data_IF_322008175105
#
_entry.id   IF_322008175105
#
_cell.length_a   1.000
_cell.length_b   1.000
_cell.length_c   1.000
_cell.angle_alpha   90.00
_cell.angle_beta   90.00
_cell.angle_gamma   90.00
#
_symmetry.space_group_name_H-M   'P 1'
#
loop_
_entity.id
_entity.type
_entity.pdbx_description
1 polymer ?
#
# COMPACT_ATOMS: atom_id res chain seq x y z
N UNK A 1 27.94 3.73 -10.63
CA UNK A 1 26.94 3.25 -9.76
C UNK A 1 27.72 3.24 -8.38
N UNK A 2 26.23 3.86 -7.49
CA UNK A 2 26.20 3.72 -6.33
C UNK A 2 26.12 2.96 -5.42
N UNK A 3 27.41 3.05 -4.52
CA UNK A 3 27.04 1.65 -3.36
C UNK A 3 26.34 2.38 -2.30
N UNK A 4 26.06 1.19 -1.79
CA UNK A 4 24.98 1.66 -0.38
C UNK A 4 25.68 2.68 0.58
N UNK A 5 26.73 2.68 1.27
CA UNK A 5 27.62 3.60 2.09
C UNK A 5 28.15 4.42 1.38
N UNK A 6 27.80 5.02 -0.02
CA UNK A 6 27.73 6.23 -0.35
C UNK A 6 27.42 7.34 0.00
N UNK A 7 28.35 8.33 0.31
CA UNK A 7 27.38 9.77 1.23
C UNK A 7 26.28 10.05 0.74
N UNK A 8 26.19 10.10 -0.69
CA UNK A 8 24.94 10.55 -1.29
C UNK A 8 24.09 9.73 -1.32
N UNK A 9 24.04 8.51 -0.95
CA UNK A 9 22.68 8.43 -0.68
C UNK A 9 22.31 7.86 0.31
N UNK A 10 23.42 8.04 1.54
CA UNK A 10 22.95 8.62 2.94
C UNK A 10 22.36 9.90 3.02
N UNK A 11 22.95 10.95 2.17
CA UNK A 11 22.06 12.18 2.27
C UNK A 11 21.00 12.17 1.47
N UNK A 12 20.79 11.58 0.82
CA UNK A 12 19.34 11.63 0.11
C UNK A 12 17.99 10.70 1.35
N UNK A 13 18.90 9.57 1.42
CA UNK A 13 18.00 9.16 2.44
C UNK A 13 17.39 9.86 3.77
N UNK A 14 18.55 11.26 4.43
CA UNK A 14 18.12 11.88 5.37
C UNK A 14 17.27 12.64 4.83
N UNK A 15 17.34 13.06 3.52
CA UNK A 15 16.40 14.32 2.68
C UNK A 15 14.89 13.77 2.73
N UNK A 16 15.02 12.59 2.21
CA UNK A 16 14.23 11.42 1.99
C UNK A 16 12.87 11.82 3.71
N UNK A 17 13.83 11.30 4.59
CA UNK A 17 13.21 11.07 6.09
C UNK A 17 13.01 12.57 6.30
N UNK A 18 13.24 13.61 6.21
CA UNK A 18 13.00 14.96 6.46
C UNK A 18 11.48 15.09 5.47
N UNK A 19 11.34 14.62 4.75
CA UNK A 19 10.15 15.18 3.76
C UNK A 19 9.56 13.98 4.12
N UNK A 20 9.34 12.78 4.59
CA UNK A 20 8.14 12.22 5.49
C UNK A 20 7.53 12.77 6.47
N UNK A 21 8.94 13.55 7.45
CA UNK A 21 8.25 14.17 8.80
C UNK A 21 7.76 15.59 8.27
N UNK A 22 7.36 16.11 6.91
CA UNK A 22 7.10 17.23 6.56
C UNK A 22 7.53 18.14 6.90
N UNK A 23 9.02 17.98 6.89
CA UNK A 23 9.97 19.58 6.92
C UNK A 23 10.44 19.90 5.32
N UNK A 24 10.72 21.27 5.69
CA UNK A 24 11.04 21.82 4.17
C UNK A 24 12.19 21.40 3.68
N UNK A 25 11.54 20.26 2.85
CA UNK A 25 12.99 19.72 1.69
C UNK A 25 12.17 20.55 0.48
N UNK A 26 13.11 21.17 -0.89
CA UNK A 26 12.59 20.58 -1.94
C UNK A 26 12.69 19.06 -2.40
N UNK A 27 11.31 18.77 -3.14
CA UNK A 27 10.36 17.90 -3.59
C UNK A 27 11.25 17.36 -4.51
N UNK A 28 11.65 18.11 -5.60
CA UNK A 28 11.79 18.51 -7.33
C UNK A 28 13.61 17.94 -6.98
N UNK A 29 14.25 18.39 -5.83
CA UNK A 29 15.38 18.06 -6.00
C UNK A 29 16.19 16.54 -5.24
N UNK A 30 15.03 15.77 -4.37
CA UNK A 30 14.45 14.71 -4.22
C UNK A 30 14.88 13.82 -5.08
N UNK A 31 13.52 13.94 -6.20
CA UNK A 31 13.31 13.51 -7.48
C UNK A 31 14.27 13.49 -8.16
N UNK A 32 14.85 14.64 -8.70
CA UNK A 32 16.29 14.56 -9.21
C UNK A 32 16.93 13.63 -9.03
N UNK A 33 17.69 13.43 -7.76
CA UNK A 33 18.53 12.75 -7.00
C UNK A 33 17.84 11.23 -7.19
N UNK A 34 17.24 10.82 -6.95
CA UNK A 34 16.35 9.14 -6.63
C UNK A 34 16.30 8.96 -8.28
N UNK A 35 16.23 9.56 -9.35
CA UNK A 35 16.62 9.73 -10.84
C UNK A 35 18.08 9.44 -10.85
N UNK A 36 18.71 10.13 -10.66
CA UNK A 36 20.25 9.83 -10.74
C UNK A 36 20.98 8.56 -10.01
N UNK A 37 20.14 8.32 -9.09
CA UNK A 37 20.67 6.89 -8.38
C UNK A 37 20.11 5.81 -9.20
N UNK A 38 18.96 5.85 -9.68
CA UNK A 38 18.35 4.90 -10.63
C UNK A 38 19.00 4.61 -11.74
N UNK A 39 19.44 5.83 -12.87
CA UNK A 39 20.30 5.63 -13.49
C UNK A 39 22.11 5.25 -13.47
N UNK A 40 22.20 5.30 -12.61
CA UNK A 40 23.50 5.54 -12.23
C UNK A 40 23.88 3.58 -11.73
N UNK A 41 22.81 3.54 -10.79
CA UNK A 41 22.64 1.54 -10.62
C UNK A 41 21.99 0.74 -11.69
N UNK A 42 21.21 1.29 -12.57
CA UNK A 42 20.24 0.51 -13.98
C UNK A 42 20.51 1.69 -15.02
N UNK A 43 21.56 1.10 -16.12
CA UNK A 43 21.74 2.36 -17.15
C UNK A 43 20.51 2.40 -18.26
N UNK A 44 20.30 0.79 -18.17
CA UNK A 44 19.07 0.75 -19.30
C UNK A 44 17.66 1.86 -18.82
N UNK A 45 17.65 1.99 -18.28
CA UNK A 45 16.62 3.38 -17.66
C UNK A 45 16.97 4.07 -18.77
N UNK A 46 18.12 4.42 -19.10
CA UNK A 46 18.26 5.92 -19.41
C UNK A 46 17.64 5.70 -21.69
N UNK A 47 17.63 4.42 -21.64
CA UNK A 47 17.28 3.55 -22.88
C UNK A 47 15.98 3.95 -22.95
N UNK A 48 15.08 3.03 -21.74
CA UNK A 48 14.18 3.04 -21.90
C UNK A 48 13.10 4.43 -21.62
N UNK A 49 13.44 5.52 -21.09
CA UNK A 49 13.14 6.63 -20.77
C UNK A 49 13.25 7.45 -22.07
N UNK A 50 14.07 7.54 -22.93
CA UNK A 50 14.61 7.91 -24.26
C UNK A 50 13.89 7.13 -25.76
N UNK A 51 13.29 5.85 -25.43
CA UNK A 51 12.32 5.28 -26.21
C UNK A 51 10.96 5.88 -26.06
N UNK A 52 10.23 5.61 -24.85
CA UNK A 52 9.09 6.16 -24.56
C UNK A 52 8.92 7.62 -24.34
N UNK A 53 10.03 8.73 -24.47
CA UNK A 53 9.65 9.84 -24.74
C UNK A 53 9.70 10.88 -23.27
N UNK A 54 9.35 9.72 -22.44
CA UNK A 54 8.86 10.65 -20.71
C UNK A 54 10.05 9.56 -19.73
N UNK A 55 10.06 10.05 -18.61
CA UNK A 55 10.26 9.17 -17.42
C UNK A 55 9.31 8.63 -16.72
N UNK A 56 8.99 7.17 -17.61
CA UNK A 56 8.26 6.51 -17.47
C UNK A 56 8.78 5.65 -16.57
N UNK A 57 7.66 5.35 -15.32
CA UNK A 57 7.66 4.53 -14.31
C UNK A 57 7.89 3.27 -14.84
N UNK A 58 8.92 2.35 -14.21
CA UNK A 58 9.15 0.79 -15.09
C UNK A 58 7.81 0.17 -14.35
N UNK A 59 7.46 -1.13 -15.45
CA UNK A 59 6.17 -1.34 -15.45
C UNK A 59 6.11 -2.72 -13.93
N UNK A 60 5.14 -2.88 -13.05
CA UNK A 60 5.27 -3.93 -11.83
C UNK A 60 5.40 -5.42 -12.06
N UNK A 61 5.33 -5.61 -13.57
CA UNK A 61 5.75 -7.11 -14.15
C UNK A 61 7.45 -6.95 -14.42
N UNK A 62 7.82 -6.25 -14.47
CA UNK A 62 9.62 -6.14 -14.37
C UNK A 62 10.25 -6.29 -13.02
N UNK A 63 9.39 -6.34 -12.05
CA UNK A 63 9.85 -6.89 -10.73
C UNK A 63 9.98 -8.62 -10.54
N UNK A 64 9.10 -9.09 -11.10
CA UNK A 64 9.43 -10.45 -11.45
C UNK A 64 10.26 -10.92 -12.24
N UNK A 65 10.50 -10.93 -13.33
CA UNK A 65 11.62 -10.62 -14.48
C UNK A 65 13.34 -10.34 -14.43
N UNK A 66 13.05 -9.63 -13.28
CA UNK A 66 14.56 -8.39 -13.10
C UNK A 66 14.86 -8.34 -11.58
N UNK A 67 16.30 -8.40 -11.64
CA UNK A 67 16.86 -8.10 -10.26
C UNK A 67 16.91 -6.53 -10.74
N UNK A 68 15.97 -6.02 -10.03
CA UNK A 68 15.73 -4.22 -10.05
C UNK A 68 16.79 -3.59 -8.59
N UNK A 69 17.46 -4.48 -7.52
CA UNK A 69 18.37 -4.00 -6.46
C UNK A 69 19.30 -3.27 -6.55
N UNK A 70 19.79 -2.25 -6.26
CA UNK A 70 20.59 -1.47 -6.42
C UNK A 70 21.55 -1.59 -6.46
N UNK A 71 21.95 -2.58 -4.49
CA UNK A 71 22.88 -2.16 -3.73
C UNK A 71 22.97 -3.65 -3.75
N UNK A 72 23.73 -4.55 -4.53
CA UNK A 72 23.83 -6.38 -4.30
C UNK A 72 25.01 -6.25 -3.48
N UNK A 73 26.22 -5.52 -3.21
CA UNK A 73 27.10 -5.97 -2.49
C UNK A 73 26.60 -5.59 -0.85
N UNK A 74 25.41 -5.39 -0.79
CA UNK A 74 24.20 -5.20 0.71
C UNK A 74 23.57 -6.25 0.85
N UNK A 75 23.45 -7.45 1.18
CA UNK A 75 22.20 -7.83 1.89
C UNK A 75 21.41 -7.27 1.92
N UNK A 76 20.08 -7.71 1.34
CA UNK A 76 18.61 -7.18 1.92
C UNK A 76 18.35 -7.73 3.00
N UNK A 77 17.76 -6.36 3.97
CA UNK A 77 17.79 -6.57 5.17
C UNK A 77 16.26 -7.33 5.40
N UNK A 78 15.22 -7.34 4.36
CA UNK A 78 14.03 -7.73 3.90
C UNK A 78 13.83 -8.10 2.45
N UNK A 79 12.99 -9.19 2.87
CA UNK A 79 12.39 -9.72 1.09
C UNK A 79 11.25 -9.45 1.24
N UNK A 80 10.00 -8.56 0.30
CA UNK A 80 8.66 -8.84 0.29
C UNK A 80 8.39 -9.85 -0.95
N UNK A 81 7.54 -10.66 -1.21
CA UNK A 81 7.18 -10.92 -2.13
C UNK A 81 5.66 -10.86 -2.59
N UNK A 82 5.40 -10.89 -3.87
CA UNK A 82 3.95 -10.38 -4.87
C UNK A 82 3.15 -11.90 -4.36
N UNK A 83 1.98 -11.64 -4.09
CA UNK A 83 0.88 -12.67 -4.30
C UNK A 83 1.46 -13.59 -5.78
N UNK A 84 1.74 -14.56 -5.93
CA UNK A 84 1.66 -15.73 -7.23
C UNK A 84 1.31 -16.99 -6.73
N UNK A 85 0.91 -17.55 -7.93
CA UNK A 85 0.63 -19.21 -8.03
C UNK A 85 1.71 -20.17 -8.24
N UNK A 86 2.88 -19.73 -8.27
CA UNK A 86 3.88 -20.40 -8.12
C UNK A 86 5.38 -19.69 -7.54
N UNK A 87 5.99 -20.17 -7.12
CA UNK A 87 7.09 -19.85 -6.52
C UNK A 87 8.43 -19.16 -7.34
N UNK A 88 8.22 -19.54 -8.75
CA UNK A 88 9.13 -19.06 -9.79
C UNK A 88 8.59 -17.80 -10.22
N UNK A 89 7.09 -17.39 -10.13
CA UNK A 89 6.76 -16.31 -10.92
C UNK A 89 6.26 -15.44 -9.93
N UNK A 90 6.91 -15.01 -8.76
CA UNK A 90 6.99 -13.78 -7.77
C UNK A 90 7.71 -13.16 -7.85
N UNK A 91 7.36 -11.78 -8.13
CA UNK A 91 8.01 -10.75 -7.99
C UNK A 91 8.24 -10.62 -6.71
N UNK A 92 9.74 -9.47 -6.19
CA UNK A 92 10.05 -9.50 -5.23
C UNK A 92 10.74 -7.74 -5.07
N UNK A 93 10.62 -7.41 -3.79
CA UNK A 93 10.89 -5.92 -3.46
C UNK A 93 12.41 -6.23 -2.20
N UNK A 94 13.46 -6.14 -2.67
CA UNK A 94 14.59 -6.05 -1.73
C UNK A 94 14.52 -5.00 -1.08
N UNK A 95 14.37 -4.85 0.19
CA UNK A 95 14.74 -3.54 0.70
C UNK A 95 16.50 -3.81 1.55
N UNK A 96 17.14 -3.14 1.70
CA UNK A 96 18.42 -2.86 2.14
C UNK A 96 17.75 -1.82 3.88
N UNK A 97 18.60 -1.87 4.65
CA UNK A 97 18.46 -1.65 6.03
C UNK A 97 18.28 -0.08 5.99
N UNK A 98 18.79 0.48 5.06
CA UNK A 98 17.92 1.77 4.54
C UNK A 98 17.04 2.12 4.17
N UNK A 99 16.94 1.56 3.34
CA UNK A 99 15.62 1.79 3.07
C UNK A 99 14.46 0.72 3.39
N UNK A 100 14.73 0.08 4.37
CA UNK A 100 13.36 -0.75 5.22
C UNK A 100 13.08 0.44 6.50
N UNK A 101 14.25 1.24 7.07
CA UNK A 101 13.80 2.18 7.64
C UNK A 101 13.07 3.51 7.06
N UNK A 102 13.19 4.19 5.74
CA UNK A 102 12.64 4.74 4.79
C UNK A 102 10.92 4.12 5.00
N UNK A 103 10.57 2.61 4.52
CA UNK A 103 9.72 2.47 4.35
C UNK A 103 8.81 2.40 5.86
N UNK A 104 9.16 2.10 6.91
CA UNK A 104 8.98 1.69 8.33
C UNK A 104 8.29 2.90 9.21
N UNK A 105 9.00 4.10 8.40
CA UNK A 105 8.62 5.59 8.97
C UNK A 105 7.89 6.42 8.04
N UNK A 106 7.63 5.83 6.87
CA UNK A 106 6.76 6.23 5.91
C UNK A 106 5.26 5.55 6.53
N UNK A 107 5.34 4.06 6.55
CA UNK A 107 3.96 3.56 7.52
C UNK A 107 3.59 3.96 8.42
N UNK A 108 4.59 4.12 9.20
CA UNK A 108 4.13 5.16 10.70
C UNK A 108 3.51 5.97 10.40
N UNK A 109 4.31 7.48 9.70
CA UNK A 109 3.75 8.43 9.52
C UNK A 109 2.50 9.08 8.75
N UNK A 110 1.97 7.72 7.35
CA UNK A 110 1.42 7.70 7.26
C UNK A 110 -0.27 7.13 8.00
N UNK A 111 0.01 6.03 8.70
CA UNK A 111 -0.86 5.67 10.29
C UNK A 111 -1.30 6.82 10.71
N UNK A 112 -0.26 7.33 11.19
CA UNK A 112 -0.75 9.09 12.08
C UNK A 112 -1.50 9.61 11.27
N UNK A 113 -1.43 10.29 10.50
CA UNK A 113 -1.85 11.21 9.93
C UNK A 113 -3.57 10.87 9.62
N UNK A 114 -3.50 9.63 8.74
CA UNK A 114 -4.99 8.93 8.11
C UNK A 114 -5.55 8.35 8.88
N UNK A 115 -4.91 7.35 9.90
CA UNK A 115 -5.78 6.20 10.23
C UNK A 115 -5.69 6.54 11.81
N UNK A 116 -4.40 6.90 12.71
CA UNK A 116 -5.06 6.87 14.56
C UNK A 116 -5.36 8.23 14.61
N UNK A 117 -4.56 9.09 13.77
CA UNK A 117 -4.94 10.44 14.03
C UNK A 117 -5.76 10.71 15.73
N UNK A 118 -6.29 10.97 16.18
CA UNK A 118 -6.53 11.58 17.83
C UNK A 118 -6.73 10.75 18.80
N UNK A 119 -6.45 9.33 18.27
CA UNK A 119 -6.52 7.78 19.12
C UNK A 119 -5.82 7.63 19.97
N UNK A 120 -5.86 7.49 21.30
CA UNK A 120 -4.58 7.37 21.98
C UNK A 120 -4.89 5.79 22.51
N UNK A 121 -3.67 4.87 22.13
CA UNK A 121 -3.65 3.56 22.35
C UNK A 121 -5.12 2.47 22.27
N UNK A 122 -5.49 2.64 20.67
CA UNK A 122 -6.70 2.13 20.13
C UNK A 122 -6.32 0.32 20.32
N UNK A 123 -7.36 -0.48 20.60
CA UNK A 123 -7.05 -2.22 20.31
C UNK A 123 -6.83 -1.95 18.88
N UNK A 124 -5.66 -2.70 18.93
CA UNK A 124 -5.88 -3.11 17.11
C UNK A 124 -6.31 -4.78 16.77
N UNK A 125 -6.92 -4.70 16.14
CA UNK A 125 -7.24 -5.83 15.82
C UNK A 125 -6.64 -6.43 13.96
N UNK A 126 -5.79 -7.45 13.70
CA UNK A 126 -5.19 -8.01 12.45
C UNK A 126 -6.48 -9.08 11.72
N UNK A 127 -6.49 -8.83 10.50
CA UNK A 127 -6.72 -9.48 9.54
C UNK A 127 -6.24 -10.22 8.93
N UNK A 128 -5.21 -10.15 9.03
CA UNK A 128 -3.97 -10.77 7.98
C UNK A 128 -2.67 -11.98 9.05
N UNK A 129 -2.15 -12.89 8.36
CA UNK A 129 -1.19 -13.37 9.61
C UNK A 129 0.24 -12.30 10.38
N UNK A 130 0.58 -13.08 10.94
CA UNK A 130 1.70 -12.09 12.00
C UNK A 130 2.80 -12.25 10.58
N UNK A 131 3.58 -11.14 11.41
CA UNK A 131 5.08 -11.31 10.63
C UNK A 131 5.71 -12.56 10.44
N UNK A 132 5.80 -13.31 11.44
CA UNK A 132 6.54 -15.04 11.90
C UNK A 132 5.39 -16.11 11.23
N UNK A 133 4.47 -15.86 10.61
CA UNK A 133 3.56 -16.86 9.81
C UNK A 133 3.72 -16.50 8.32
N UNK A 134 4.20 -15.23 7.96
CA UNK A 134 3.76 -14.83 6.43
C UNK A 134 5.21 -13.33 6.51
N UNK A 135 6.57 -14.44 6.84
CA UNK A 135 7.44 -13.15 6.80
C UNK A 135 7.85 -12.39 5.24
N UNK A 136 6.98 -12.85 4.09
CA UNK A 136 7.53 -12.02 3.39
C UNK A 136 6.15 -11.30 2.72
N UNK A 137 5.07 -11.15 3.16
CA UNK A 137 3.90 -10.88 2.86
C UNK A 137 4.10 -9.40 3.62
N UNK A 138 3.62 -8.14 2.88
CA UNK A 138 4.10 -6.76 2.97
C UNK A 138 2.91 -6.28 3.90
N UNK A 139 2.02 -6.81 3.39
CA UNK A 139 0.92 -6.06 4.67
C UNK A 139 0.93 -7.01 5.74
N UNK A 140 1.42 -8.19 6.30
CA UNK A 140 1.51 -8.39 7.52
C UNK A 140 2.58 -7.80 7.88
N UNK A 141 3.29 -7.31 7.46
CA UNK A 141 4.54 -6.46 8.02
C UNK A 141 4.44 -4.96 8.81
N UNK A 142 3.19 -4.51 7.21
CA UNK A 142 3.04 -3.23 7.85
C UNK A 142 1.98 -3.04 8.51
N UNK A 143 1.00 -4.03 8.94
CA UNK A 143 -0.11 -4.05 9.51
C UNK A 143 0.60 -4.44 11.28
N UNK A 144 1.41 -5.23 11.28
CA UNK A 144 2.40 -5.26 12.15
C UNK A 144 2.81 -3.95 13.21
N UNK A 145 3.36 -3.42 12.39
CA UNK A 145 3.95 -2.26 12.71
C UNK A 145 3.06 -1.05 13.23
N UNK A 146 2.42 -1.06 12.30
CA UNK A 146 0.99 0.01 12.90
C UNK A 146 0.93 -0.44 14.51
N UNK A 147 0.26 -1.69 14.74
CA UNK A 147 -0.24 -2.61 15.84
C UNK A 147 0.89 -2.56 16.72
N UNK A 148 2.02 -2.60 16.96
CA UNK A 148 3.27 -2.65 17.74
C UNK A 148 3.55 -1.15 18.25
N UNK A 149 3.51 -0.18 17.31
CA UNK A 149 3.57 1.25 17.49
C UNK A 149 2.29 1.96 18.28
N UNK A 150 0.90 2.01 17.97
CA UNK A 150 -0.26 2.51 18.08
C UNK A 150 -1.05 1.68 19.06
N UNK A 151 -0.62 0.32 19.06
CA UNK A 151 -2.24 -0.54 19.54
C UNK A 151 -1.94 -0.57 20.93
N UNK A 152 -2.89 -0.71 21.56
CA UNK A 152 -2.40 -1.21 23.52
C UNK A 152 -1.94 -2.97 23.18
N UNK A 153 -0.87 -2.64 23.49
CA UNK A 153 0.10 -3.71 23.34
C UNK A 153 -0.36 -5.19 24.08
N UNK A 154 -1.18 -5.32 25.14
CA UNK A 154 -1.64 -6.54 25.77
C UNK A 154 -3.35 -6.95 25.32
N UNK A 155 -4.20 -5.69 24.58
CA UNK A 155 -5.05 -6.20 23.70
C UNK A 155 -5.12 -6.25 22.45
N UNK A 156 -4.08 -5.72 21.48
CA UNK A 156 -4.17 -5.73 20.47
C UNK A 156 -3.83 -6.98 19.96
N UNK A 157 -4.14 -7.79 18.85
CA UNK A 157 -3.87 -8.94 17.97
C UNK A 157 -4.15 -9.38 16.83
N UNK A 158 -3.64 -9.98 16.12
CA UNK A 158 -4.06 -11.21 14.76
C UNK A 158 -4.98 -12.37 15.80
N UNK A 159 -6.08 -12.37 14.86
CA UNK A 159 -7.21 -13.11 14.77
C UNK A 159 -6.59 -14.34 13.79
N UNK A 160 -6.09 -14.48 12.64
CA UNK A 160 -5.99 -15.03 11.89
C UNK A 160 -4.79 -16.28 12.57
N UNK A 161 -5.11 -17.47 12.16
CA UNK A 161 -4.35 -18.78 12.63
C UNK A 161 -4.49 -19.55 11.64
N UNK A 162 -3.40 -20.35 11.80
CA UNK A 162 -3.22 -21.86 10.91
C UNK A 162 -4.85 -22.48 10.36
N UNK A 163 -5.09 -22.15 11.04
CA UNK A 163 -6.75 -22.97 10.53
C UNK A 163 -7.72 -21.79 10.69
N UNK A 164 -8.09 -20.81 10.24
CA UNK A 164 -8.17 -20.01 9.75
C UNK A 164 -8.24 -18.35 10.83
N UNK A 165 -9.76 -17.92 10.56
CA UNK A 165 -10.01 -16.55 11.75
C UNK A 165 -10.73 -17.30 13.05
N UNK A 166 -9.76 -16.79 14.18
CA UNK A 166 -10.17 -17.17 15.66
C UNK A 166 -11.50 -16.08 16.21
N UNK A 167 -12.85 -16.68 15.60
CA UNK A 167 -14.22 -16.11 16.02
C UNK A 167 -13.96 -15.58 17.76
N UNK A 168 -13.73 -16.94 18.13
CA UNK A 168 -13.78 -16.57 19.59
C UNK A 168 -13.10 -15.59 20.53
N UNK A 169 -11.79 -15.29 19.57
CA UNK A 169 -10.68 -14.06 19.97
C UNK A 169 -11.57 -13.28 19.84
N UNK A 170 -11.93 -12.88 18.72
CA UNK A 170 -12.09 -12.01 18.11
C UNK A 170 -13.43 -10.92 18.92
N UNK A 171 -14.66 -12.29 19.45
CA UNK A 171 -15.68 -11.92 19.78
C UNK A 171 -15.03 -11.46 21.86
N UNK A 172 -14.07 -12.03 22.09
CA UNK A 172 -13.66 -11.73 23.65
C UNK A 172 -12.96 -10.16 23.53
N UNK A 173 -12.06 -10.01 22.45
CA UNK A 173 -11.83 -8.63 22.36
C UNK A 173 -12.99 -7.79 21.64
N UNK A 174 -13.50 -7.75 21.41
CA UNK A 174 -14.79 -7.16 21.12
C UNK A 174 -15.99 -6.46 21.77
N UNK A 175 -16.11 -7.59 23.11
CA UNK A 175 -16.92 -7.29 23.60
C UNK A 175 -16.44 -6.42 24.79
N UNK A 176 -14.83 -6.93 25.38
CA UNK A 176 -14.17 -6.25 26.25
C UNK A 176 -13.97 -4.93 25.91
N UNK A 177 -13.76 -4.61 24.05
CA UNK A 177 -13.71 -2.80 23.91
C UNK A 177 -14.86 -2.07 24.24
N UNK A 178 -16.28 -3.08 24.01
CA UNK A 178 -17.27 -2.41 24.22
C UNK A 178 -17.68 -2.13 25.68
N UNK A 179 -17.13 -2.85 26.29
CA UNK A 179 -17.45 -2.80 27.98
C UNK A 179 -16.53 -1.50 28.58
N UNK A 180 -14.99 -1.56 28.08
CA UNK A 180 -14.07 -0.36 28.73
C UNK A 180 -14.72 0.72 27.67
N UNK A 181 -15.42 0.75 26.86
CA UNK A 181 -15.59 2.23 25.82
C UNK A 181 -14.20 2.71 25.20
N UNK A 182 -13.55 1.59 24.92
CA UNK A 182 -12.41 1.80 24.08
C UNK A 182 -12.45 1.41 22.57
N UNK A 183 -11.99 2.64 21.64
CA UNK A 183 -11.97 2.33 20.39
C UNK A 183 -11.10 1.28 19.91
N UNK A 184 -11.62 0.87 18.57
CA UNK A 184 -11.18 -0.31 17.97
C UNK A 184 -10.51 -0.03 16.81
N UNK A 185 -9.60 -0.52 16.12
CA UNK A 185 -8.82 0.05 14.56
C UNK A 185 -9.00 -1.77 14.78
N UNK A 186 -9.46 -1.56 13.36
CA UNK A 186 -9.53 -3.00 12.87
C UNK A 186 -8.56 -3.07 11.02
N UNK A 187 -7.80 -4.27 11.26
CA UNK A 187 -6.49 -3.79 10.14
C UNK A 187 -6.64 -4.96 9.02
N UNK A 188 -6.43 -5.46 8.04
CA UNK A 188 -7.09 -6.01 6.76
C UNK A 188 -7.31 -6.65 5.47
N UNK A 189 -6.82 -7.45 4.93
CA UNK A 189 -7.12 -7.34 3.52
C UNK A 189 -8.81 -6.94 2.99
N UNK A 190 -8.92 -6.35 1.89
CA UNK A 190 -10.76 -6.27 1.69
C UNK A 190 -11.19 -7.39 1.58
N UNK A 191 -10.90 -8.80 1.22
CA UNK A 191 -11.20 -9.82 1.02
C UNK A 191 -11.58 -10.76 2.74
N UNK A 192 -10.57 -10.45 3.39
CA UNK A 192 -10.35 -11.06 4.57
C UNK A 192 -11.81 -10.10 5.65
N UNK A 193 -11.90 -8.84 5.34
CA UNK A 193 -13.43 -8.53 5.87
C UNK A 193 -14.50 -8.61 5.22
N UNK A 194 -14.63 -8.86 3.81
CA UNK A 194 -15.93 -9.95 3.17
C UNK A 194 -16.29 -11.34 4.11
N UNK A 195 -15.52 -11.78 4.08
CA UNK A 195 -15.69 -13.50 4.66
C UNK A 195 -15.67 -13.36 6.53
N UNK A 196 -15.39 -12.13 7.01
CA UNK A 196 -15.50 -12.12 8.17
C UNK A 196 -16.88 -11.78 8.39
N UNK A 197 -17.24 -10.83 8.16
CA UNK A 197 -18.32 -10.18 7.94
C UNK A 197 -19.55 -10.98 7.46
N UNK A 198 -19.71 -12.07 6.20
CA UNK A 198 -20.25 -12.83 5.88
C UNK A 198 -20.32 -14.06 7.00
N UNK A 199 -19.31 -14.12 7.54
CA UNK A 199 -19.44 -14.87 8.74
C UNK A 199 -20.58 -15.09 9.81
N UNK A 200 -19.77 -13.90 10.16
CA UNK A 200 -20.10 -12.89 11.50
C UNK A 200 -21.75 -12.53 11.59
N UNK A 201 -22.48 -12.40 10.29
CA UNK A 201 -23.55 -12.44 9.75
C UNK A 201 -24.25 -13.96 10.10
N UNK A 202 -23.88 -14.67 9.54
CA UNK A 202 -24.24 -16.39 9.69
C UNK A 202 -25.00 -16.76 10.76
N UNK A 203 -23.73 -16.55 12.44
CA UNK A 203 -23.56 -16.28 13.85
C UNK A 203 -24.40 -15.57 14.15
N UNK A 204 -25.16 -14.85 13.52
CA UNK A 204 -25.83 -13.44 14.33
C UNK A 204 -25.62 -12.62 15.11
N UNK A 205 -23.89 -12.06 15.34
CA UNK A 205 -23.00 -11.53 15.63
C UNK A 205 -22.99 -10.19 15.04
N UNK A 206 -23.39 -9.51 15.99
CA UNK A 206 -23.10 -7.68 15.67
C UNK A 206 -22.77 -6.77 16.55
N UNK A 207 -21.92 -6.00 16.45
CA UNK A 207 -21.62 -4.86 17.67
C UNK A 207 -21.93 -3.40 17.65
N UNK A 208 -21.88 -2.68 18.23
CA UNK A 208 -22.05 -1.22 18.19
C UNK A 208 -20.53 -0.67 18.50
N UNK A 209 -19.44 -0.68 18.41
CA UNK A 209 -18.20 -0.70 18.64
C UNK A 209 -17.61 1.55 19.18
N UNK A 210 -17.19 1.34 20.15
CA UNK A 210 -17.67 2.60 20.97
C UNK A 210 -16.48 3.92 19.81
N UNK A 211 -17.26 5.04 20.28
CA UNK A 211 -16.66 6.10 18.71
C UNK A 211 -15.34 6.33 18.95
N UNK A 212 -14.66 6.73 18.02
CA UNK A 212 -13.36 6.42 17.49
C UNK A 212 -12.81 5.37 16.52
N UNK A 213 -13.57 4.39 16.57
CA UNK A 213 -13.66 2.99 16.05
C UNK A 213 -13.80 3.01 14.82
N UNK A 214 -12.88 2.54 13.78
CA UNK A 214 -12.24 2.20 12.85
C UNK A 214 -11.61 1.16 11.83
N UNK A 215 -11.67 1.37 10.38
CA UNK A 215 -11.19 0.38 9.90
C UNK A 215 -10.29 0.60 8.99
N UNK A 216 -9.00 -0.26 8.78
CA UNK A 216 -8.43 -0.41 7.10
C UNK A 216 -8.70 -1.60 6.50
N UNK A 217 -9.02 -1.54 5.07
CA UNK A 217 -8.99 -2.48 4.68
C UNK A 217 -7.65 -2.34 3.19
N UNK A 218 -7.60 -3.33 2.50
CA UNK A 218 -6.47 -3.11 1.77
C UNK A 218 -6.40 -4.01 0.37
N UNK A 219 -5.67 -4.23 -0.48
CA UNK A 219 -5.60 -5.42 -2.25
C UNK A 219 -7.29 -5.41 -2.39
N UNK A 220 -6.95 -6.56 -3.14
CA UNK A 220 -8.22 -6.68 -4.31
C UNK A 220 -8.78 -8.28 -3.82
N UNK A 221 -9.56 -8.88 -3.67
CA UNK A 221 -10.23 -10.01 -3.66
C UNK A 221 -9.98 -11.50 -4.30
N UNK A 222 -9.05 -11.23 -5.00
CA UNK A 222 -8.11 -12.08 -5.91
C UNK A 222 -8.54 -13.60 -5.81
N UNK A 223 -9.95 -14.20 -6.07
CA UNK A 223 -10.44 -15.66 -5.78
C UNK A 223 -10.56 -16.09 -4.41
N UNK A 224 -10.04 -15.19 -3.25
CA UNK A 224 -10.36 -15.95 -2.00
C UNK A 224 -11.61 -15.13 -1.47
N UNK A 225 -12.58 -14.25 -1.58
CA UNK A 225 -13.90 -14.23 -1.81
C UNK A 225 -14.71 -13.86 -2.69
N UNK A 226 -16.09 -13.55 -2.51
CA UNK A 226 -17.19 -13.12 -3.46
C UNK A 226 -16.34 -11.57 -3.62
N UNK A 227 -16.53 -10.78 -4.72
CA UNK A 227 -16.13 -9.52 -5.02
C UNK A 227 -17.16 -8.68 -5.15
N UNK A 228 -17.19 -7.66 -3.85
CA UNK A 228 -17.80 -6.41 -3.44
C UNK A 228 -17.71 -5.15 -4.19
N UNK A 229 -18.78 -4.59 -4.59
CA UNK A 229 -18.66 -2.84 -4.42
C UNK A 229 -17.72 -2.29 -3.31
N UNK A 230 -16.81 -1.10 -3.20
CA UNK A 230 -16.36 -0.46 -1.76
C UNK A 230 -17.95 -0.22 -1.26
N UNK A 231 -18.68 0.24 -1.56
CA UNK A 231 -19.92 0.81 -0.70
C UNK A 231 -20.35 -0.82 -0.05
N UNK A 232 -20.74 -1.85 -0.67
CA UNK A 232 -21.12 -2.65 -0.33
C UNK A 232 -20.35 -3.18 0.71
N UNK A 233 -19.20 -3.68 0.77
CA UNK A 233 -18.26 -3.80 1.80
C UNK A 233 -18.18 -2.84 3.08
N UNK A 234 -18.66 -1.40 2.76
CA UNK A 234 -18.55 -0.18 4.18
C UNK A 234 -19.96 -0.73 4.30
N UNK A 235 -21.20 -0.86 3.81
CA UNK A 235 -22.45 -1.26 4.45
C UNK A 235 -22.27 -2.36 5.65
N UNK A 236 -21.87 -3.41 5.08
CA UNK A 236 -21.52 -4.57 6.43
C UNK A 236 -20.44 -4.02 6.88
N UNK A 237 -19.61 -3.38 7.07
CA UNK A 237 -18.85 -3.15 8.27
C UNK A 237 -19.59 -2.28 9.10
N UNK A 238 -20.49 -1.42 8.33
CA UNK A 238 -21.55 -0.48 9.29
C UNK A 238 -22.43 -1.51 10.19
N UNK A 239 -23.18 -2.06 9.16
CA UNK A 239 -24.08 -3.54 10.05
C UNK A 239 -23.38 -4.18 11.15
N UNK A 240 -22.01 -4.67 10.85
CA UNK A 240 -21.76 -5.72 12.00
C UNK A 240 -20.95 -5.38 13.12
N UNK A 241 -20.08 -3.93 12.65
CA UNK A 241 -19.34 -2.93 14.02
C UNK A 241 -19.67 -1.67 14.27
N UNK A 242 -21.18 -1.66 13.83
CA UNK A 242 -21.77 -0.09 14.20
C UNK A 242 -20.46 1.21 13.32
N UNK A 243 -19.51 1.05 12.65
CA UNK A 243 -18.50 1.67 12.03
C UNK A 243 -19.19 2.51 11.45
N UNK A 244 -19.38 4.04 11.18
CA UNK A 244 -19.58 4.80 10.38
C UNK A 244 -18.75 4.39 8.84
N UNK A 245 -19.76 4.43 7.67
CA UNK A 245 -18.76 4.21 6.46
C UNK A 245 -17.43 5.23 5.96
N UNK A 246 -17.77 6.29 6.86
CA UNK A 246 -16.47 7.67 6.65
C UNK A 246 -15.87 7.50 7.38
N UNK A 247 -15.70 6.06 8.61
CA UNK A 247 -14.40 5.75 9.41
C UNK A 247 -13.81 4.04 9.02
N UNK A 248 -14.47 3.65 7.72
CA UNK A 248 -13.95 2.84 6.71
C UNK A 248 -13.18 3.35 5.30
N UNK A 249 -11.66 2.73 6.31
CA UNK A 249 -10.91 3.57 5.20
C UNK A 249 -10.57 2.33 4.36
N UNK A 250 -9.98 2.66 3.10
CA UNK A 250 -9.12 2.01 2.08
C UNK A 250 -7.84 2.52 1.90
N UNK A 251 -6.97 1.31 1.66
CA UNK A 251 -5.79 1.92 1.47
C UNK A 251 -4.92 1.01 0.03
N UNK A 252 -4.43 1.47 -0.54
CA UNK A 252 -3.70 1.21 -1.64
C UNK A 252 -2.29 0.91 -1.87
N UNK A 253 -1.80 0.00 -2.13
CA UNK A 253 -0.02 -0.62 -1.69
C UNK A 253 -0.23 -1.58 -2.40
N UNK A 254 1.48 -2.11 -2.75
CA UNK A 254 1.75 -3.11 -3.42
C UNK A 254 2.90 -3.32 -3.06
N UNK A 255 3.39 -4.46 -3.17
CA UNK A 255 4.77 -5.13 -2.81
C UNK A 255 6.34 -4.19 -3.24
N UNK A 256 5.68 -3.78 -4.46
CA UNK A 256 6.73 -2.75 -5.31
C UNK A 256 6.84 -1.23 -4.63
N UNK A 257 5.88 -0.86 -4.00
CA UNK A 257 5.99 0.44 -3.00
C UNK A 257 6.47 0.13 -1.76
N UNK A 258 7.04 0.82 -1.07
CA UNK A 258 7.70 1.52 0.19
C UNK A 258 6.32 1.80 0.80
N UNK A 259 5.65 2.78 0.18
CA UNK A 259 4.69 3.39 0.82
C UNK A 259 3.34 3.55 0.58
N UNK A 260 2.21 3.60 1.44
CA UNK A 260 0.60 3.61 1.07
C UNK A 260 -0.16 4.65 0.72
N UNK A 261 -0.70 4.60 -0.01
CA UNK A 261 -1.88 5.50 -0.37
C UNK A 261 -3.52 5.71 0.40
N UNK A 262 -3.65 6.56 1.13
CA UNK A 262 -4.70 6.53 1.60
C UNK A 262 -6.35 7.23 1.13
N UNK A 263 -7.51 6.85 0.90
CA UNK A 263 -8.79 7.46 0.83
C UNK A 263 -7.81 9.36 1.30
N UNK A 264 -8.23 10.00 0.29
CA UNK A 264 -8.35 10.77 0.12
C UNK A 264 -9.00 12.13 1.30
N UNK A 265 -10.01 11.73 1.58
CA UNK A 265 -10.82 12.31 2.36
C UNK A 265 -12.07 11.18 3.29
N UNK A 266 -11.94 11.65 4.39
CA UNK A 266 -12.51 10.36 5.15
C UNK A 266 -13.93 10.49 5.78
N UNK A 267 -13.94 11.68 5.96
CA UNK A 267 -15.20 12.98 6.32
C UNK A 267 -16.22 12.82 5.30
N UNK A 268 -16.25 13.60 4.15
CA UNK A 268 -17.05 13.71 3.16
C UNK A 268 -17.13 12.75 2.11
N UNK A 269 -18.74 12.36 2.45
CA UNK A 269 -18.89 10.74 1.55
C UNK A 269 -19.37 11.35 0.21
N UNK A 270 -18.43 11.16 -0.72
CA UNK A 270 -18.66 11.38 -2.02
C UNK A 270 -19.36 9.94 -2.59
N UNK A 271 -19.58 9.54 -3.52
CA UNK A 271 -19.89 7.80 -3.88
C UNK A 271 -19.15 7.20 -3.21
N UNK A 272 -19.60 5.71 -2.41
CA UNK A 272 -18.86 4.93 -1.73
C UNK A 272 -17.90 4.45 -2.45
N UNK A 273 -17.98 4.14 -3.74
CA UNK A 273 -17.65 3.56 -4.69
C UNK A 273 -16.35 3.79 -5.36
N UNK A 274 -16.35 5.26 -4.77
CA UNK A 274 -14.84 6.21 -6.05
C UNK A 274 -13.77 7.20 -4.78
N UNK A 275 -13.23 6.46 -4.15
CA UNK A 275 -12.65 7.21 -3.08
C UNK A 275 -11.34 8.05 -3.80
N UNK A 276 -10.50 8.97 -4.28
CA UNK A 276 -9.67 9.16 -4.36
C UNK A 276 -9.07 9.25 -3.29
N UNK A 277 -7.64 8.68 -3.92
CA UNK A 277 -6.76 8.63 -2.56
C UNK A 277 -5.52 9.76 -2.85
N UNK A 278 -5.36 9.97 -1.55
CA UNK A 278 -4.52 11.18 -1.00
C UNK A 278 -2.79 11.38 -1.68
N UNK A 279 -2.53 12.05 -2.61
CA UNK A 279 -0.77 12.39 -2.77
C UNK A 279 -0.58 12.93 -1.51
N UNK A 280 1.06 12.77 -1.41
CA UNK A 280 1.94 13.46 -0.21
C UNK A 280 3.06 13.67 -0.83
N UNK A 281 3.49 14.72 -0.20
CA UNK A 281 4.75 15.08 -0.97
C UNK A 281 6.05 13.81 -1.49
N UNK A 282 6.13 12.99 -0.69
CA UNK A 282 6.90 11.78 -1.13
C UNK A 282 6.18 10.80 -1.44
N UNK A 283 5.00 11.05 -1.74
CA UNK A 283 4.31 9.46 -2.42
C UNK A 283 2.89 10.10 -3.27
N UNK A 284 3.15 9.83 -4.92
CA UNK A 284 2.27 10.95 -5.15
C UNK A 284 1.85 9.58 -6.57
N UNK A 285 0.19 9.37 -6.76
CA UNK A 285 0.11 8.54 -7.74
C UNK A 285 -0.49 9.64 -8.79
N UNK A 286 -0.48 9.23 -10.26
CA UNK A 286 -0.76 10.36 -11.38
C UNK A 286 -1.48 8.97 -12.48
N UNK A 287 -2.28 9.72 -12.99
CA UNK A 287 -2.71 9.22 -14.23
C UNK A 287 -2.26 9.55 -16.11
N UNK A 288 -1.68 8.33 -16.63
CA UNK A 288 -1.41 8.49 -17.82
C UNK A 288 -1.99 7.67 -18.85
N UNK A 289 -1.93 8.80 -20.07
CA UNK A 289 -3.35 8.55 -21.21
C UNK A 289 -2.49 7.10 -21.42
N UNK A 290 -3.35 6.12 -21.88
CA UNK A 290 -2.47 4.74 -22.41
C UNK A 290 -1.76 4.70 -23.85
N UNK A 291 -1.84 5.92 -24.58
CA UNK A 291 -1.52 5.79 -25.75
C UNK A 291 -0.15 6.66 -26.07
N UNK A 292 -0.83 7.80 -25.14
CA UNK A 292 0.33 9.34 -25.49
C UNK A 292 1.42 9.33 -24.51
N UNK A 293 1.05 8.09 -23.13
CA UNK A 293 1.92 8.64 -21.69
C UNK A 293 2.13 9.90 -21.15
N UNK A 294 1.72 10.66 -21.82
CA UNK A 294 1.15 11.82 -21.33
C UNK A 294 0.41 11.83 -19.72
N UNK A 295 0.72 12.75 -18.68
CA UNK A 295 0.01 12.93 -17.67
C UNK A 295 -1.79 13.46 -18.10
N UNK A 296 -2.72 12.59 -16.92
CA UNK A 296 -4.05 13.97 -17.27
C UNK A 296 -4.13 13.85 -15.89
N UNK A 297 -4.91 15.19 -15.97
CA UNK A 297 -5.18 15.94 -14.35
C UNK A 297 -6.84 15.63 -14.04
N UNK A 298 -7.24 14.49 -15.16
CA UNK A 298 -8.78 14.12 -14.97
C UNK A 298 -8.86 13.18 -16.58
N UNK A 299 -9.70 12.33 -16.05
CA UNK A 299 -10.76 11.40 -16.35
C UNK A 299 -9.32 10.09 -16.67
N UNK A 300 -9.37 8.81 -17.16
CA UNK A 300 -9.13 7.10 -17.29
C UNK A 300 -8.17 7.55 -17.72
N UNK A 301 -6.94 6.90 -16.98
CA UNK A 301 -5.50 6.02 -17.71
C UNK A 301 -5.39 5.08 -17.00
N UNK A 302 -3.63 5.13 -16.67
CA UNK A 302 -2.87 3.62 -16.69
C UNK A 302 -2.37 4.53 -15.05
N UNK A 303 -2.35 3.88 -13.86
CA UNK A 303 -1.71 4.29 -12.99
C UNK A 303 -0.18 4.36 -12.62
N UNK A 304 0.34 5.55 -12.94
CA UNK A 304 1.78 5.37 -12.27
C UNK A 304 2.24 6.20 -11.16
N UNK A 305 2.82 5.68 -10.17
CA UNK A 305 3.50 5.82 -8.61
C UNK A 305 4.24 6.27 -8.67
N UNK A 306 5.44 7.09 -8.05
CA UNK A 306 6.14 7.73 -7.76
C UNK A 306 6.41 7.84 -6.49
N UNK A 307 6.95 7.07 -5.63
CA UNK A 307 7.16 6.70 -3.97
C UNK A 307 8.52 6.97 -3.97
N UNK A 308 9.04 8.22 -3.55
CA UNK A 308 10.24 8.48 -2.64
C UNK A 308 11.01 7.92 -1.35
N UNK A 309 10.36 7.37 -0.99
CA UNK A 309 10.77 6.72 0.14
C UNK A 309 11.60 4.67 -0.26
N UNK A 310 11.25 4.70 -1.74
CA UNK A 310 12.44 3.65 -2.98
C UNK A 310 13.72 4.30 -2.68
N UNK A 311 14.57 3.81 -2.55
CA UNK A 311 15.94 4.01 -2.45
C UNK A 311 16.43 2.73 -3.09
N UNK A 312 16.09 1.86 -2.96
CA UNK A 312 16.90 0.46 -3.37
C UNK A 312 16.60 -0.13 -4.99
N UNK A 313 15.39 0.76 -5.25
CA UNK A 313 15.02 0.15 -6.43
C UNK A 313 14.44 1.02 -7.62
N UNK A 314 13.84 0.86 -8.35
CA UNK A 314 13.04 2.43 -9.34
C UNK A 314 11.85 2.81 -8.19
N UNK A 315 12.10 4.12 -8.00
CA UNK A 315 11.15 4.91 -7.52
C UNK A 315 9.80 5.24 -8.20
N UNK A 316 9.69 4.97 -9.66
CA UNK A 316 8.70 5.04 -10.35
C UNK A 316 8.01 3.72 -10.76
N UNK A 317 7.10 3.85 -10.90
CA UNK A 317 6.36 2.18 -10.99
C UNK A 317 4.99 2.61 -11.64
N UNK A 318 5.23 1.91 -13.08
CA UNK A 318 3.94 2.02 -13.94
C UNK A 318 3.02 0.61 -13.46
N UNK A 319 2.22 1.37 -12.82
CA UNK A 319 1.16 -0.13 -12.23
C UNK A 319 0.45 -1.08 -13.46
N UNK A 320 -0.07 -1.90 -13.27
CA UNK A 320 -1.44 -2.37 -14.23
C UNK A 320 -2.61 -2.30 -13.86
N UNK A 321 -2.57 -1.07 -13.23
CA UNK A 321 -3.80 -0.58 -12.06
C UNK A 321 -4.41 0.44 -13.36
N UNK A 322 -5.84 0.59 -13.27
CA UNK A 322 -6.97 2.15 -13.97
C UNK A 322 -6.85 2.94 -12.68
N UNK A 323 -6.71 3.80 -13.29
CA UNK A 323 -7.18 5.04 -12.28
C UNK A 323 -8.26 6.01 -12.97
N UNK A 324 -8.70 6.83 -11.89
CA UNK A 324 -9.37 7.83 -12.69
C UNK A 324 -8.91 9.07 -11.84
N UNK A 325 -8.19 10.31 -12.37
CA UNK A 325 -7.77 11.40 -12.19
C UNK A 325 -9.08 12.34 -11.96
N UNK A 326 -8.91 13.18 -10.36
CA UNK A 326 -9.85 14.14 -10.44
C UNK A 326 -8.48 15.09 -9.32
N UNK A 327 -9.66 16.69 -9.13
CA UNK A 327 -8.92 17.22 -8.42
C UNK A 327 -8.55 16.84 -6.74
N UNK A 328 -9.27 16.00 -6.44
CA UNK A 328 -9.25 14.93 -5.00
C UNK A 328 -8.19 14.16 -5.33
N UNK A 329 -7.41 13.73 -6.03
CA UNK A 329 -6.69 12.53 -6.16
C UNK A 329 -7.12 11.77 -7.24
N UNK A 330 -6.59 10.57 -7.13
CA UNK A 330 -6.74 9.21 -8.26
C UNK A 330 -7.19 8.55 -7.53
N UNK A 331 -8.61 8.43 -8.20
CA UNK A 331 -9.38 6.66 -7.53
C UNK A 331 -8.94 5.33 -8.54
N UNK A 332 -9.02 4.69 -7.80
CA UNK A 332 -8.11 3.02 -8.41
C UNK A 332 -9.71 2.56 -8.62
N UNK A 333 -9.96 2.75 -10.36
CA UNK A 333 -11.27 1.95 -10.36
C UNK A 333 -10.94 0.27 -10.96
N UNK A 334 -9.65 -0.37 -11.46
CA UNK A 334 -9.62 -1.81 -11.71
C UNK A 334 -8.36 -2.22 -11.89
N UNK A 335 -8.09 -3.03 -12.37
CA UNK A 335 -6.91 -3.47 -13.03
C UNK A 335 -6.89 -3.99 -14.81
N UNK A 336 -6.21 -3.94 -15.45
CA UNK A 336 -5.91 -3.96 -17.16
C UNK A 336 -5.70 -5.28 -17.05
N UNK A 337 -7.01 -6.10 -18.08
CA UNK A 337 -6.80 -7.65 -18.13
C UNK A 337 -5.55 -7.44 -19.27
N UNK A 338 -4.69 -8.65 -19.31
CA UNK A 338 -3.77 -9.52 -19.86
C UNK A 338 -4.00 -8.97 -21.21
N UNK A 339 -5.21 -9.62 -21.50
CA UNK A 339 -5.33 -9.12 -23.18
C UNK A 339 -5.95 -8.06 -23.82
N UNK A 340 -6.09 -7.14 -22.93
CA UNK A 340 -6.66 -5.43 -23.49
C UNK A 340 -5.26 -4.91 -23.47
N UNK A 341 -4.61 -5.12 -22.98
CA UNK A 341 -2.85 -4.42 -23.31
C UNK A 341 -2.12 -4.25 -24.43
N UNK A 342 -2.56 -5.38 -25.32
CA UNK A 342 -2.21 -5.17 -26.81
C UNK A 342 -1.46 -4.21 -27.88
N UNK A 343 -1.45 -2.80 -27.58
CA UNK A 343 -1.00 -1.55 -27.84
C UNK A 343 0.21 -1.04 -27.84
N UNK A 344 0.52 -0.88 -26.22
CA UNK A 344 1.88 -0.61 -26.04
C UNK A 344 2.38 -1.20 -24.72
N UNK A 345 1.95 -2.05 -24.40
CA UNK A 345 2.53 -2.94 -23.51
C UNK A 345 3.44 -3.69 -24.00
N UNK A 346 3.29 -4.46 -24.88
CA UNK A 346 4.25 -5.59 -25.83
C UNK A 346 5.28 -5.12 -26.24
N UNK A 347 5.81 -3.93 -26.43
CA UNK A 347 6.84 -2.83 -26.52
C UNK A 347 7.70 -2.62 -25.26
N UNK A 348 7.05 -2.56 -24.17
CA UNK A 348 7.43 -2.30 -23.15
C UNK A 348 8.17 -3.90 -22.42
N UNK A 349 7.68 -4.65 -22.46
CA UNK A 349 7.62 -6.27 -21.91
C UNK A 349 8.90 -6.99 -22.46
N UNK A 350 9.35 -6.22 -23.90
CA UNK A 350 10.76 -6.46 -24.29
C UNK A 350 11.74 -6.18 -23.97
N UNK A 351 11.77 -5.09 -23.12
CA UNK A 351 13.01 -4.57 -22.30
C UNK A 351 13.22 -5.15 -21.17
N UNK A 352 14.78 -6.19 -21.25
CA UNK A 352 15.25 -6.79 -20.18
C UNK A 352 15.76 -5.87 -19.11
N UNK A 353 15.10 -5.03 -17.97
CA UNK A 353 16.20 -4.49 -16.74
C UNK A 353 17.11 -5.22 -16.54
#
# INVERSE_FOLDING_TARGET
>A
MFRYKDPFVQNLAEQIAALILGEAIDRESVEQALDELALANLPQLADYWRKTGCRLGIPDSAFKNSHVYYFPDQPAARVFRTSGTSGADRGAACYSPLGLKLMDLSIIENARRHLIQELDRPVIIRFVPTVSQAPEMIMAYGMELIATTFGDKARSASVITGSGVDFERLRSILDQAVSDDQPVVMLGGSFAFVNICDALEKLGWSWQLPEGSRTLDGGGFKGRSRVVRAGELRSAITKTFGIPAGRAFNVFGMTELASQLYDANSREIGPLDERPKSNLPFLQARVRDSYMLAYRDRGEGLVEIMDSCIIDRPHRVLTGDLGLASEDGVAIIGRVERGQARGCSLSLESIKF
#
